data_IF_187281914707
#
_entry.id   IF_187281914707
#
_cell.length_a   1.000
_cell.length_b   1.000
_cell.length_c   1.000
_cell.angle_alpha   90.00
_cell.angle_beta   90.00
_cell.angle_gamma   90.00
#
_symmetry.space_group_name_H-M   'P 1'
#
loop_
_entity.id
_entity.type
_entity.pdbx_description
1 polymer ?
#
# COMPACT_ATOMS: atom_id res chain seq x y z
N UNK A 1 3.73 -28.41 27.68
CA UNK A 1 4.51 -26.92 27.61
C UNK A 1 3.36 -25.90 26.75
N UNK A 2 3.11 -25.03 27.41
CA UNK A 2 1.68 -23.84 27.40
C UNK A 2 2.89 -23.07 26.21
N UNK A 3 2.74 -23.38 25.14
CA UNK A 3 3.35 -22.50 24.02
C UNK A 3 1.92 -20.81 24.58
N UNK A 4 3.10 -20.08 24.23
CA UNK A 4 2.64 -18.53 24.68
C UNK A 4 1.60 -18.18 22.98
N UNK A 5 0.48 -18.11 23.47
CA UNK A 5 -0.80 -17.85 22.23
C UNK A 5 -0.52 -16.46 21.72
N UNK A 6 -0.21 -16.16 20.33
CA UNK A 6 -0.29 -15.19 19.95
C UNK A 6 -2.03 -14.78 20.05
N UNK A 7 -1.83 -12.84 20.11
CA UNK A 7 -3.14 -12.43 20.18
C UNK A 7 -3.27 -12.25 18.12
N UNK A 8 -4.68 -12.02 17.89
CA UNK A 8 -4.78 -11.43 16.78
C UNK A 8 -3.93 -10.23 16.66
N UNK A 9 -3.75 -9.33 17.81
CA UNK A 9 -3.57 -8.40 17.86
C UNK A 9 -1.88 -7.72 17.79
N UNK A 10 -0.98 -9.08 17.73
CA UNK A 10 0.32 -8.84 18.26
C UNK A 10 1.79 -8.36 17.26
N UNK A 11 0.74 -8.38 15.74
CA UNK A 11 1.98 -7.78 14.74
C UNK A 11 1.66 -6.58 14.20
N UNK A 12 2.28 -5.79 13.27
CA UNK A 12 2.05 -5.10 12.81
C UNK A 12 2.90 -4.49 11.58
N UNK A 13 2.81 -4.42 10.44
CA UNK A 13 3.92 -3.65 9.27
C UNK A 13 4.06 -2.21 8.94
N UNK A 14 4.72 -2.37 8.36
CA UNK A 14 5.03 -0.94 7.08
C UNK A 14 4.95 -1.16 5.90
N UNK A 15 3.87 -0.46 5.21
CA UNK A 15 3.77 -0.73 3.49
C UNK A 15 4.04 0.45 2.93
N UNK A 16 4.91 0.37 1.68
CA UNK A 16 5.50 1.65 1.14
C UNK A 16 4.89 1.46 -0.57
N UNK A 17 3.74 2.19 -0.79
CA UNK A 17 3.31 2.05 -2.42
C UNK A 17 4.71 3.18 -2.80
N UNK A 18 5.35 2.73 -3.55
CA UNK A 18 6.21 3.53 -4.28
C UNK A 18 6.06 4.12 -5.97
N UNK A 19 5.34 5.19 -5.28
CA UNK A 19 4.75 5.96 -6.19
C UNK A 19 5.94 6.75 -7.18
N UNK A 20 6.05 6.73 -7.77
CA UNK A 20 7.40 7.42 -8.65
C UNK A 20 7.20 8.90 -8.54
N UNK A 21 7.97 9.93 -8.83
CA UNK A 21 7.54 11.51 -9.14
C UNK A 21 7.63 10.99 -10.73
N UNK A 22 8.13 10.01 -11.36
CA UNK A 22 8.45 9.94 -13.17
C UNK A 22 6.76 10.07 -13.24
N UNK A 23 5.95 9.53 -12.71
CA UNK A 23 4.80 8.97 -12.72
C UNK A 23 3.55 10.15 -12.33
N UNK A 24 4.16 10.84 -11.42
CA UNK A 24 3.17 11.63 -11.20
C UNK A 24 3.31 13.05 -11.88
N UNK A 25 4.71 13.47 -12.17
CA UNK A 25 5.15 14.58 -12.43
C UNK A 25 6.05 14.11 -14.38
N UNK A 26 5.68 12.91 -14.94
CA UNK A 26 6.07 13.10 -16.23
C UNK A 26 8.11 13.30 -16.54
N UNK A 27 8.52 13.26 -15.29
CA UNK A 27 10.10 13.32 -15.38
C UNK A 27 10.64 13.02 -17.07
N UNK A 28 11.81 13.68 -17.42
CA UNK A 28 12.12 13.11 -19.00
C UNK A 28 13.31 11.51 -18.63
N UNK A 29 12.94 10.88 -19.62
CA UNK A 29 13.39 9.25 -19.26
C UNK A 29 14.99 9.27 -18.77
N UNK A 30 15.75 10.50 -19.08
CA UNK A 30 17.29 11.09 -18.41
C UNK A 30 16.89 11.36 -16.92
N UNK A 31 16.02 11.91 -16.26
CA UNK A 31 16.00 12.12 -15.09
C UNK A 31 16.46 11.31 -14.08
N UNK A 32 17.24 11.98 -13.05
CA UNK A 32 17.04 10.52 -11.79
C UNK A 32 15.95 11.24 -10.84
N UNK A 33 15.36 10.10 -11.02
CA UNK A 33 13.75 10.19 -10.24
C UNK A 33 13.94 10.07 -8.48
N UNK A 34 14.04 11.24 -7.63
CA UNK A 34 14.40 10.91 -6.25
C UNK A 34 13.74 9.88 -5.34
N UNK A 35 12.55 9.52 -5.84
CA UNK A 35 11.95 8.40 -5.37
C UNK A 35 12.49 6.81 -5.02
N UNK A 36 13.54 6.50 -6.12
CA UNK A 36 14.54 5.65 -5.99
C UNK A 36 15.99 5.93 -5.58
N UNK A 37 16.34 7.07 -5.21
CA UNK A 37 17.29 7.96 -4.43
C UNK A 37 17.32 8.36 -3.26
N UNK A 38 17.40 9.57 -3.00
CA UNK A 38 17.15 10.24 -1.58
C UNK A 38 16.32 9.68 -0.96
N UNK A 39 15.01 9.71 -1.35
CA UNK A 39 13.71 9.54 -0.85
C UNK A 39 13.77 7.91 -0.03
N UNK A 40 14.45 6.89 -0.82
CA UNK A 40 14.03 5.65 -0.64
C UNK A 40 15.05 5.49 0.65
N UNK A 41 16.20 6.18 0.22
CA UNK A 41 17.66 6.37 1.71
C UNK A 41 16.80 6.82 2.62
N UNK A 42 15.76 7.84 3.12
CA UNK A 42 14.94 8.25 4.44
C UNK A 42 14.47 7.19 4.63
N UNK A 43 13.78 6.32 4.20
CA UNK A 43 12.69 5.02 4.16
C UNK A 43 13.99 4.01 4.92
N UNK A 44 15.00 3.71 4.04
CA UNK A 44 16.01 2.57 4.79
C UNK A 44 16.75 3.32 6.20
N UNK A 45 17.00 4.75 6.07
CA UNK A 45 17.70 5.63 7.32
C UNK A 45 16.86 5.09 8.62
N UNK A 46 15.41 5.39 8.75
CA UNK A 46 14.57 4.69 9.28
C UNK A 46 14.26 3.30 10.14
N UNK A 47 14.55 2.71 8.91
CA UNK A 47 14.47 0.81 9.03
C UNK A 47 15.73 0.66 9.83
N UNK A 48 17.03 1.16 9.46
CA UNK A 48 17.84 0.69 10.05
C UNK A 48 18.08 1.13 11.68
N UNK A 49 17.35 2.64 11.81
CA UNK A 49 16.99 3.33 12.96
C UNK A 49 16.47 2.76 13.75
N UNK A 50 15.52 1.89 13.62
CA UNK A 50 14.27 1.66 14.04
C UNK A 50 14.35 -0.12 14.46
N UNK A 51 15.56 -0.42 13.50
CA UNK A 51 15.66 -2.07 13.20
C UNK A 51 14.63 -3.15 13.58
N UNK A 52 13.56 -2.43 12.03
CA UNK A 52 12.62 -3.34 11.24
C UNK A 52 12.43 -3.29 9.73
N UNK A 53 11.71 -4.54 9.30
CA UNK A 53 11.56 -4.19 7.88
C UNK A 53 10.48 -3.80 7.63
N UNK A 54 10.01 -3.68 6.14
CA UNK A 54 8.90 -2.90 5.48
C UNK A 54 8.42 -3.43 4.14
N UNK A 55 7.49 -3.62 3.71
CA UNK A 55 7.01 -3.87 2.40
C UNK A 55 7.17 -2.37 1.36
N UNK A 56 7.53 -2.71 0.27
CA UNK A 56 7.93 -1.57 -0.95
C UNK A 56 6.90 -2.37 -1.97
N UNK A 57 5.95 -1.67 -2.64
CA UNK A 57 5.18 -1.87 -3.88
C UNK A 57 5.70 -0.89 -4.81
N UNK A 58 6.16 -1.54 -6.35
CA UNK A 58 7.34 -1.16 -6.80
C UNK A 58 6.16 -0.96 -8.07
N UNK A 59 6.93 0.05 -9.18
CA UNK A 59 5.70 0.27 -10.32
C UNK A 59 6.77 -0.14 -11.39
N UNK A 60 6.48 -1.31 -12.02
CA UNK A 60 7.30 -2.41 -12.91
C UNK A 60 7.71 -1.77 -14.03
N UNK A 61 7.52 -0.50 -14.09
CA UNK A 61 7.70 0.11 -16.07
C UNK A 61 9.16 0.76 -15.21
N UNK A 62 9.07 1.49 -13.88
CA UNK A 62 10.26 2.09 -13.44
C UNK A 62 11.43 1.21 -13.64
N UNK A 63 11.33 -0.33 -13.21
CA UNK A 63 12.68 -1.24 -13.16
C UNK A 63 13.21 -1.32 -14.36
N UNK A 64 12.63 -0.76 -15.46
CA UNK A 64 13.26 -0.85 -16.86
C UNK A 64 14.72 -0.25 -16.60
N UNK A 65 14.54 0.44 -15.54
CA UNK A 65 15.84 1.90 -15.63
C UNK A 65 16.91 0.20 -14.21
N UNK A 66 18.38 0.78 -14.41
CA UNK A 66 19.21 -0.22 -14.30
C UNK A 66 19.61 0.46 -12.35
N UNK A 67 19.70 1.49 -12.64
CA UNK A 67 19.77 2.15 -11.42
C UNK A 67 18.48 2.01 -10.68
N UNK A 68 16.85 2.01 -10.80
CA UNK A 68 16.15 2.06 -10.21
C UNK A 68 15.88 0.34 -9.66
N UNK A 69 16.21 -0.26 -10.46
CA UNK A 69 16.38 -1.82 -10.35
C UNK A 69 17.50 -2.14 -9.24
N UNK A 70 18.89 -2.06 -9.33
CA UNK A 70 19.49 -1.92 -8.75
C UNK A 70 19.56 -1.48 -7.04
N UNK A 71 18.51 -0.41 -6.70
CA UNK A 71 18.04 0.27 -5.44
C UNK A 71 17.22 -0.50 -4.74
N UNK A 72 16.08 -1.33 -5.86
CA UNK A 72 15.44 -2.24 -5.09
C UNK A 72 15.59 -3.49 -5.30
N UNK A 73 16.50 -4.40 -5.64
CA UNK A 73 17.28 -5.37 -5.51
C UNK A 73 18.18 -5.02 -3.99
N UNK A 74 18.52 -3.94 -3.95
CA UNK A 74 19.34 -3.44 -2.19
C UNK A 74 18.56 -3.91 -1.27
N UNK A 75 17.20 -3.20 -1.49
CA UNK A 75 16.40 -3.70 -0.49
C UNK A 75 15.70 -4.92 -0.32
N UNK A 76 15.68 -5.64 -1.48
CA UNK A 76 15.75 -7.08 -1.00
C UNK A 76 16.67 -7.80 -0.47
N UNK A 77 17.74 -7.27 -0.74
CA UNK A 77 19.04 -8.01 -0.17
C UNK A 77 19.19 -7.87 1.01
N UNK A 78 18.54 -6.70 1.61
CA UNK A 78 18.40 -6.52 3.41
C UNK A 78 17.08 -7.06 3.87
N UNK A 79 16.51 -7.60 3.00
CA UNK A 79 15.29 -8.34 3.59
C UNK A 79 13.76 -7.73 3.66
N UNK A 80 13.75 -6.86 2.60
CA UNK A 80 12.56 -5.90 2.58
C UNK A 80 12.24 -6.33 1.95
N UNK A 81 10.67 -6.51 2.02
CA UNK A 81 9.55 -7.47 0.68
C UNK A 81 9.35 -6.22 -0.10
N UNK A 82 9.69 -6.80 -1.36
CA UNK A 82 9.41 -6.56 -2.89
C UNK A 82 7.63 -6.91 -3.17
N UNK A 83 6.80 -6.01 -3.18
CA UNK A 83 5.78 -6.46 -3.85
C UNK A 83 4.99 -5.54 -5.35
N UNK A 84 4.06 -6.02 -5.71
CA UNK A 84 3.73 -5.91 -7.23
C UNK A 84 2.81 -4.50 -7.00
N UNK A 85 3.02 -3.52 -7.69
CA UNK A 85 2.46 -1.96 -8.19
C UNK A 85 1.59 -2.32 -9.50
N UNK A 86 1.63 -3.05 -10.06
CA UNK A 86 1.45 -2.85 -11.66
C UNK A 86 2.76 -2.52 -13.15
N UNK A 87 2.21 -2.54 -13.85
CA UNK A 87 3.50 -1.71 -14.83
C UNK A 87 3.37 -0.65 -14.85
N UNK A 88 2.32 0.01 -15.36
CA UNK A 88 2.07 1.30 -15.72
C UNK A 88 1.39 2.95 -14.80
N UNK A 89 0.98 1.93 -13.38
CA UNK A 89 0.33 2.85 -12.59
C UNK A 89 -1.12 3.26 -13.44
N UNK A 90 -1.53 2.43 -13.47
CA UNK A 90 -2.91 2.67 -13.92
C UNK A 90 -3.98 2.76 -13.14
N UNK A 91 -4.55 4.16 -12.40
CA UNK A 91 -5.19 4.16 -11.52
C UNK A 91 -7.10 3.84 -11.71
N UNK A 92 -7.15 3.49 -12.59
CA UNK A 92 -8.18 2.64 -13.69
C UNK A 92 -7.97 1.51 -13.59
N UNK A 93 -7.03 0.64 -13.33
CA UNK A 93 -6.34 -0.54 -13.55
C UNK A 93 -7.73 -1.76 -13.59
N UNK A 94 -8.52 -1.95 -12.37
CA UNK A 94 -9.57 -2.62 -12.12
C UNK A 94 -10.56 -2.68 -13.43
N UNK A 95 -10.80 -1.41 -14.01
CA UNK A 95 -11.40 -1.28 -15.04
C UNK A 95 -11.15 -2.09 -16.02
N UNK A 96 -10.15 -2.19 -16.67
CA UNK A 96 -9.34 -2.43 -17.89
C UNK A 96 -9.73 -3.64 -18.08
N UNK A 97 -9.57 -4.67 -19.35
CA UNK A 97 -9.77 -5.64 -19.88
C UNK A 97 -9.32 -6.67 -18.95
N UNK A 98 -9.49 -7.85 -19.28
CA UNK A 98 -9.10 -9.13 -18.17
C UNK A 98 -7.33 -9.25 -18.83
N UNK A 99 -7.33 -9.66 -20.07
CA UNK A 99 -5.69 -9.75 -20.55
C UNK A 99 -4.80 -8.40 -20.52
N UNK A 100 -5.43 -6.65 -20.68
CA UNK A 100 -4.78 -5.90 -19.88
C UNK A 100 -4.40 -6.41 -18.51
N UNK A 101 -5.24 -6.39 -17.38
CA UNK A 101 -4.75 -6.38 -16.31
C UNK A 101 -4.03 -7.27 -15.91
N UNK A 102 -4.04 -9.03 -16.64
CA UNK A 102 -2.62 -9.94 -16.75
C UNK A 102 -1.44 -9.31 -17.15
N UNK A 103 -1.71 -8.36 -18.25
CA UNK A 103 -0.03 -8.39 -18.90
C UNK A 103 0.25 -6.70 -17.95
N UNK A 104 -0.47 -6.00 -17.00
CA UNK A 104 0.45 -5.14 -16.11
C UNK A 104 0.81 -6.24 -15.15
N UNK A 105 -0.09 -7.22 -14.54
CA UNK A 105 0.37 -7.66 -13.56
C UNK A 105 1.85 -8.53 -13.88
N UNK A 106 1.62 -9.61 -15.23
CA UNK A 106 2.39 -10.14 -15.36
C UNK A 106 4.02 -9.28 -15.64
N UNK A 107 3.94 -8.61 -16.25
CA UNK A 107 4.94 -7.95 -16.38
C UNK A 107 5.85 -7.57 -15.48
N UNK A 108 5.02 -7.00 -14.31
CA UNK A 108 5.59 -6.24 -12.90
C UNK A 108 6.19 -7.36 -12.12
N UNK A 109 5.62 -9.12 -12.28
CA UNK A 109 5.73 -9.59 -11.85
C UNK A 109 7.35 -10.38 -11.91
N UNK A 110 7.79 -10.38 -13.73
CA UNK A 110 8.88 -10.94 -13.97
C UNK A 110 9.90 -10.34 -13.87
N UNK A 111 9.89 -9.03 -13.76
CA UNK A 111 10.81 -7.99 -14.08
C UNK A 111 11.36 -7.92 -12.15
N UNK A 112 10.48 -8.13 -11.32
CA UNK A 112 10.79 -8.42 -9.74
C UNK A 112 11.27 -9.68 -9.32
N UNK A 113 10.81 -10.58 -10.45
CA UNK A 113 11.43 -12.04 -9.44
C UNK A 113 13.05 -12.00 -10.64
N UNK A 114 13.13 -11.52 -11.54
CA UNK A 114 14.42 -11.40 -12.72
C UNK A 114 15.41 -10.26 -11.46
N UNK A 115 14.58 -9.33 -10.57
CA UNK A 115 15.73 -8.64 -9.87
C UNK A 115 16.28 -9.04 -8.33
N UNK A 116 15.09 -9.91 -8.12
CA UNK A 116 15.10 -9.96 -6.60
C UNK A 116 15.64 -11.74 -6.42
N UNK A 117 15.36 -12.22 -7.39
CA UNK A 117 15.33 -13.90 -7.43
C UNK A 117 14.04 -14.05 -7.03
N UNK A 118 12.61 -13.38 -6.40
CA UNK A 118 11.82 -14.03 -5.18
C UNK A 118 10.44 -13.53 -6.30
N UNK A 119 9.26 -14.62 -6.19
CA UNK A 119 8.30 -13.54 -6.97
C UNK A 119 7.44 -12.94 -5.82
N UNK A 120 6.83 -12.06 -6.15
CA UNK A 120 6.37 -11.31 -5.59
C UNK A 120 4.99 -11.51 -4.79
N UNK A 121 4.64 -11.54 -3.92
CA UNK A 121 3.48 -12.49 -2.87
C UNK A 121 2.33 -11.28 -2.71
N UNK A 122 2.45 -10.15 -2.82
CA UNK A 122 1.80 -8.86 -2.25
C UNK A 122 1.51 -8.11 -3.28
N UNK A 123 0.49 -7.81 -4.01
CA UNK A 123 -0.51 -6.75 -4.67
C UNK A 123 -0.63 -5.42 -4.03
N UNK A 124 -0.34 -4.52 -4.37
CA UNK A 124 -1.62 -3.19 -4.57
C UNK A 124 -2.23 -2.11 -5.79
N UNK A 125 -3.12 -2.30 -5.66
CA UNK A 125 -3.69 -1.85 -6.95
C UNK A 125 -3.67 0.24 -7.15
N UNK A 126 -3.08 0.44 -8.18
CA UNK A 126 -2.98 2.36 -8.31
C UNK A 126 -4.28 2.39 -8.23
N UNK A 127 -3.86 3.81 -7.02
CA UNK A 127 -5.33 4.11 -6.87
C UNK A 127 -6.20 3.73 -5.50
N UNK A 128 -6.06 2.60 -5.37
CA UNK A 128 -7.20 1.31 -4.32
C UNK A 128 -8.00 0.93 -5.77
N UNK A 129 -7.78 0.80 -6.66
CA UNK A 129 -8.83 0.50 -8.22
C UNK A 129 -8.97 -1.20 -7.56
N UNK A 130 -10.05 -1.50 -7.41
CA UNK A 130 -10.27 -3.14 -7.49
C UNK A 130 -11.55 -3.63 -7.88
N UNK A 131 -11.20 -4.75 -8.48
CA UNK A 131 -12.58 -5.38 -9.34
C UNK A 131 -12.50 -6.92 -9.21
N UNK A 132 -13.29 -7.79 -9.08
CA UNK A 132 -13.40 -9.11 -8.70
C UNK A 132 -12.71 -9.83 -10.18
N UNK A 133 -12.68 -9.09 -11.30
CA UNK A 133 -11.58 -9.47 -12.66
C UNK A 133 -10.12 -9.48 -11.89
N UNK A 134 -9.76 -7.97 -11.33
CA UNK A 134 -7.99 -7.95 -10.45
C UNK A 134 -8.36 -9.14 -9.78
N UNK A 135 -8.99 -9.51 -8.65
CA UNK A 135 -8.93 -10.03 -7.77
C UNK A 135 -8.77 -11.70 -8.30
N UNK A 136 -9.34 -12.24 -9.76
CA UNK A 136 -9.59 -13.54 -9.65
C UNK A 136 -8.00 -13.82 -10.43
N UNK A 137 -7.39 -12.51 -11.60
CA UNK A 137 -6.06 -12.58 -12.01
C UNK A 137 -4.78 -13.03 -10.84
N UNK A 138 -5.04 -11.69 -9.93
CA UNK A 138 -4.06 -12.49 -8.74
C UNK A 138 -4.47 -13.55 -8.45
N UNK A 139 -5.29 -14.32 -7.91
CA UNK A 139 -5.35 -15.66 -7.60
C UNK A 139 -4.65 -16.75 -9.04
N UNK A 140 -5.54 -16.55 -10.50
CA UNK A 140 -4.14 -16.97 -11.61
C UNK A 140 -3.00 -17.05 -11.42
N UNK A 141 -2.62 -16.24 -11.03
CA UNK A 141 -0.90 -15.48 -10.84
C UNK A 141 -0.56 -15.83 -10.24
N UNK A 142 -0.93 -16.48 -8.66
CA UNK A 142 -0.22 -17.15 -7.17
C UNK A 142 -0.11 -16.10 -6.70
N UNK A 143 -0.61 -14.89 -6.34
CA UNK A 143 -0.59 -13.87 -5.26
C UNK A 143 -1.32 -14.61 -3.63
N UNK A 144 -0.31 -14.03 -3.33
CA UNK A 144 -0.60 -14.01 -1.47
C UNK A 144 -1.99 -13.28 -0.97
N UNK A 145 -1.50 -12.19 -1.51
CA UNK A 145 -2.84 -11.51 -0.47
C UNK A 145 -2.85 -9.94 -1.34
N UNK A 146 -3.61 -9.20 -1.12
CA UNK A 146 -3.85 -8.02 -1.58
C UNK A 146 -4.18 -7.16 -0.99
N UNK A 147 -3.89 -5.89 -0.92
CA UNK A 147 -4.35 -4.36 -0.20
C UNK A 147 -4.99 -3.27 -0.95
N UNK A 148 -6.03 -3.57 -2.34
CA UNK A 148 -6.64 -2.79 -2.85
C UNK A 148 -7.78 -2.20 -2.17
N UNK A 149 -8.14 -3.10 -1.53
CA UNK A 149 -9.65 -2.40 -0.62
C UNK A 149 -8.98 -1.37 -0.04
N UNK A 150 -10.51 -0.38 -0.33
CA UNK A 150 -10.27 0.65 0.64
C UNK A 150 -11.91 1.34 1.14
N UNK A 151 -12.28 0.48 2.54
CA UNK A 151 -13.13 0.58 3.12
C UNK A 151 -13.37 1.97 4.14
N UNK A 152 -13.06 3.06 3.17
CA UNK A 152 -13.35 4.40 4.15
C UNK A 152 -14.23 5.08 3.10
N UNK A 153 -15.26 5.79 3.97
CA UNK A 153 -16.02 7.24 3.63
C UNK A 153 -15.17 7.81 3.26
N UNK A 154 -13.84 8.20 3.28
CA UNK A 154 -12.84 8.96 2.60
C UNK A 154 -13.01 9.28 1.18
N UNK A 155 -13.34 8.00 0.42
CA UNK A 155 -13.83 7.98 -1.07
C UNK A 155 -14.93 9.07 -1.50
N UNK A 156 -15.93 9.36 -0.73
CA UNK A 156 -17.15 9.98 -0.96
C UNK A 156 -16.53 11.48 -1.77
N UNK A 157 -16.31 12.45 -0.45
CA UNK A 157 -15.36 13.77 -0.83
C UNK A 157 -14.46 13.48 -1.76
N UNK A 158 -13.39 12.60 -2.21
CA UNK A 158 -12.57 12.17 -3.20
C UNK A 158 -13.31 12.44 -4.46
N UNK A 159 -13.85 11.38 -5.03
CA UNK A 159 -14.78 11.01 -5.70
C UNK A 159 -15.27 12.47 -6.25
N UNK A 160 -16.15 13.19 -5.31
CA UNK A 160 -16.82 14.33 -5.52
C UNK A 160 -15.55 15.48 -6.34
N UNK A 161 -14.63 15.70 -5.41
CA UNK A 161 -13.58 16.36 -5.98
C UNK A 161 -13.14 16.21 -7.08
N UNK A 162 -13.13 15.01 -7.58
CA UNK A 162 -12.43 14.38 -9.34
C UNK A 162 -13.47 14.62 -9.81
N UNK A 163 -15.07 14.17 -9.68
CA UNK A 163 -15.83 14.08 -10.79
C UNK A 163 -16.03 15.66 -11.19
N UNK A 164 -16.07 16.98 -9.62
CA UNK A 164 -15.90 18.22 -10.51
C UNK A 164 -15.01 18.45 -11.07
N UNK A 165 -13.48 18.33 -11.27
CA UNK A 165 -12.03 18.47 -11.98
C UNK A 165 -12.08 17.98 -13.39
N UNK A 166 -13.35 17.06 -13.57
CA UNK A 166 -12.87 15.78 -15.02
C UNK A 166 -14.33 16.33 -15.93
N UNK A 167 -15.14 17.26 -15.01
CA UNK A 167 -16.76 17.53 -16.03
C UNK A 167 -16.10 17.73 -17.55
N UNK A 168 -17.16 17.32 -18.21
CA UNK A 168 -16.84 17.38 -19.38
C UNK A 168 -15.51 16.43 -19.81
N UNK A 169 -15.17 15.46 -18.99
CA UNK A 169 -13.75 14.50 -19.54
C UNK A 169 -13.89 13.13 -19.70
N UNK A 170 -13.21 12.29 -20.74
CA UNK A 170 -13.98 10.97 -20.96
C UNK A 170 -13.68 10.21 -19.64
N UNK A 171 -12.62 10.76 -18.55
CA UNK A 171 -12.49 10.33 -17.26
C UNK A 171 -13.31 10.26 -16.44
N UNK A 172 -14.74 11.13 -16.42
CA UNK A 172 -15.34 11.40 -15.86
C UNK A 172 -16.51 10.07 -15.61
N UNK A 173 -16.23 9.56 -16.35
CA UNK A 173 -17.26 8.39 -17.46
C UNK A 173 -16.65 7.24 -16.41
N UNK A 174 -15.12 6.92 -15.91
CA UNK A 174 -14.53 5.89 -15.77
C UNK A 174 -14.31 5.94 -14.03
N UNK A 175 -14.57 7.54 -13.44
CA UNK A 175 -14.51 7.55 -11.61
C UNK A 175 -16.24 7.25 -11.50
N UNK A 176 -16.97 7.96 -12.61
CA UNK A 176 -18.55 7.62 -12.21
C UNK A 176 -18.80 6.43 -11.94
N UNK A 177 -18.15 5.03 -12.47
CA UNK A 177 -18.15 3.70 -12.37
C UNK A 177 -17.85 2.94 -11.61
N UNK A 178 -16.98 3.85 -10.42
CA UNK A 178 -16.27 3.23 -9.20
C UNK A 178 -17.28 2.45 -8.41
N UNK A 179 -16.68 0.91 -7.78
CA UNK A 179 -17.61 0.85 -7.11
C UNK A 179 -17.76 1.42 -6.00
N UNK A 180 -18.85 2.22 -5.59
CA UNK A 180 -19.40 2.60 -4.22
C UNK A 180 -20.17 1.66 -3.26
N UNK A 181 -20.02 0.32 -3.75
CA UNK A 181 -20.44 -0.53 -2.32
C UNK A 181 -19.02 -0.85 -1.05
N UNK A 182 -17.86 -0.52 -1.78
CA UNK A 182 -16.75 -0.85 -0.74
C UNK A 182 -16.49 -1.01 -0.06
N UNK A 183 -16.58 0.88 0.19
CA UNK A 183 -16.36 1.67 1.37
C UNK A 183 -17.39 1.83 2.66
N UNK A 184 -18.31 1.51 2.10
CA UNK A 184 -19.60 0.88 3.58
C UNK A 184 -19.60 -0.68 3.75
N UNK A 185 -19.38 -1.80 2.60
CA UNK A 185 -19.52 -3.20 2.67
C UNK A 185 -18.40 -3.47 2.89
N UNK A 186 -17.70 -3.64 2.67
CA UNK A 186 -15.90 -4.49 2.64
C UNK A 186 -15.70 -4.43 4.17
N UNK A 187 -15.24 -5.59 4.63
CA UNK A 187 -14.83 -6.01 5.93
C UNK A 187 -13.45 -5.14 5.61
N UNK A 188 -13.35 -4.38 7.17
CA UNK A 188 -12.22 -3.99 7.78
C UNK A 188 -11.02 -4.89 8.36
N UNK A 189 -11.31 -6.16 8.72
CA UNK A 189 -10.27 -7.46 8.97
C UNK A 189 -9.72 -7.80 7.75
N UNK A 190 -8.76 -8.54 7.83
CA UNK A 190 -8.16 -9.40 7.28
C UNK A 190 -8.97 -10.31 6.82
N UNK A 191 -9.71 -11.29 5.39
CA UNK A 191 -10.86 -12.18 4.84
C UNK A 191 -9.72 -12.66 4.16
N UNK A 192 -10.49 -13.69 3.41
CA UNK A 192 -9.95 -15.09 2.11
C UNK A 192 -11.30 -14.21 1.44
N UNK A 193 -10.89 -14.43 0.05
CA UNK A 193 -11.74 -14.16 -1.69
C UNK A 193 -10.94 -15.34 -2.20
N UNK A 194 -12.59 -15.48 -2.95
CA UNK A 194 -11.95 -16.85 -4.23
C UNK A 194 -13.16 -15.88 -5.29
N UNK A 195 -12.60 -14.65 -5.41
CA UNK A 195 -12.41 -13.52 -6.43
C UNK A 195 -13.47 -12.63 -6.41
N UNK A 196 -14.31 -12.59 -5.20
CA UNK A 196 -15.21 -11.57 -4.95
C UNK A 196 -14.21 -10.56 -3.67
N UNK A 197 -14.52 -9.21 -4.42
CA UNK A 197 -14.41 -7.80 -3.38
C UNK A 197 -15.06 -8.16 -2.42
N UNK A 198 -16.47 -8.28 -2.15
CA UNK A 198 -17.27 -8.02 -1.04
C UNK A 198 -17.46 -9.30 -0.11
N UNK A 199 -16.50 -10.19 -0.65
CA UNK A 199 -16.56 -11.81 0.20
C UNK A 199 -16.06 -11.82 1.77
N UNK A 200 -16.18 -12.38 2.46
CA UNK A 200 -16.09 -12.58 3.64
C UNK A 200 -15.53 -14.16 4.27
N UNK A 201 -15.68 -14.47 3.53
CA UNK A 201 -15.09 -16.23 3.40
C UNK A 201 -14.07 -16.06 4.37
N UNK A 202 -13.64 -16.84 5.36
CA UNK A 202 -12.62 -17.45 6.08
C UNK A 202 -11.72 -18.43 6.30
N UNK A 203 -12.54 -19.60 5.02
CA UNK A 203 -12.18 -21.26 5.33
C UNK A 203 -11.07 -20.40 3.54
N UNK A 204 -9.65 -21.28 4.08
CA UNK A 204 -9.01 -21.30 2.56
C UNK A 204 -9.30 -22.54 2.04
N UNK A 205 -10.05 -23.25 1.74
CA UNK A 205 -9.64 -24.54 1.35
C UNK A 205 -10.20 -24.45 -0.29
N UNK A 206 -10.81 -23.38 -1.09
CA UNK A 206 -10.16 -23.28 -2.15
C UNK A 206 -9.54 -22.45 -3.03
N UNK A 207 -8.94 -22.50 -4.05
CA UNK A 207 -7.72 -21.50 -4.24
C UNK A 207 -8.41 -19.97 -4.48
N UNK A 208 -7.65 -19.54 -3.60
CA UNK A 208 -8.05 -17.59 -3.36
C UNK A 208 -7.08 -16.96 -2.91
N UNK A 209 -7.07 -15.92 -2.11
CA UNK A 209 -6.07 -14.79 -1.93
C UNK A 209 -6.88 -14.26 -0.63
N UNK A 210 -5.52 -13.80 0.33
CA UNK A 210 -5.73 -13.21 1.42
C UNK A 210 -6.10 -11.50 1.30
N UNK A 211 -6.99 -10.96 1.39
CA UNK A 211 -7.33 -9.41 1.30
C UNK A 211 -7.19 -8.16 2.60
N UNK A 212 -6.55 -7.69 2.47
CA UNK A 212 -6.00 -6.55 3.83
C UNK A 212 -6.46 -5.44 3.68
N UNK A 213 -7.70 -4.66 3.91
CA UNK A 213 -8.11 -3.72 3.36
C UNK A 213 -7.08 -2.50 4.13
N UNK A 214 -7.15 -1.24 3.42
CA UNK A 214 -6.29 -0.26 4.13
C UNK A 214 -6.91 0.05 5.61
N UNK A 215 -6.04 -0.23 6.44
CA UNK A 215 -6.80 0.20 7.92
C UNK A 215 -7.60 1.43 8.35
N UNK A 216 -9.03 1.27 8.93
CA UNK A 216 -9.60 2.19 9.07
C UNK A 216 -10.27 1.94 10.85
N UNK A 217 -10.84 3.16 11.04
CA UNK A 217 -11.24 3.48 12.43
C UNK A 217 -12.45 2.38 12.65
N UNK A 218 -13.70 2.31 13.53
CA UNK A 218 -14.49 1.92 13.57
C UNK A 218 -15.66 2.50 13.24
N UNK A 219 -15.66 3.92 13.09
CA UNK A 219 -16.34 4.62 11.85
C UNK A 219 -15.56 5.12 10.63
N UNK A 220 -14.87 3.87 9.70
CA UNK A 220 -14.63 3.57 8.52
C UNK A 220 -13.35 4.90 7.89
N UNK A 221 -12.96 5.54 9.34
CA UNK A 221 -11.94 7.07 9.02
C UNK A 221 -11.04 6.54 8.37
N UNK A 222 -10.10 6.48 7.38
CA UNK A 222 -8.55 6.01 6.77
C UNK A 222 -7.45 5.90 7.85
N UNK A 223 -6.61 5.20 7.62
CA UNK A 223 -5.42 6.02 8.52
C UNK A 223 -4.00 5.17 7.28
N UNK A 224 -3.60 5.94 6.99
CA UNK A 224 -2.34 6.33 6.24
C UNK A 224 -1.53 7.31 6.82
N UNK A 225 -0.17 7.48 5.94
CA UNK A 225 0.85 8.86 6.46
C UNK A 225 -0.29 10.03 6.59
N UNK A 226 0.26 9.96 4.74
CA UNK A 226 -0.54 11.53 4.70
C UNK A 226 -1.92 12.39 5.44
N UNK A 227 -2.55 11.58 6.17
CA UNK A 227 -3.22 12.45 6.89
C UNK A 227 -2.85 13.21 7.86
N UNK A 228 -1.84 12.50 8.28
CA UNK A 228 -1.39 13.06 9.34
C UNK A 228 -1.00 14.63 9.09
N UNK A 229 -0.80 15.03 7.70
CA UNK A 229 -0.57 16.54 7.42
C UNK A 229 -1.95 17.20 7.16
N UNK A 230 -3.00 16.17 7.55
CA UNK A 230 -4.48 17.16 7.23
C UNK A 230 -5.15 17.13 8.71
N UNK A 231 -4.93 15.99 9.90
CA UNK A 231 -5.51 16.11 11.05
C UNK A 231 -4.26 16.76 12.29
N UNK A 232 -4.67 17.63 13.32
CA UNK A 232 -3.81 17.73 14.07
C UNK A 232 -3.27 16.96 14.79
N UNK A 233 -2.63 16.61 15.27
CA UNK A 233 -1.20 15.57 15.50
C UNK A 233 -2.10 14.87 16.90
N UNK A 234 -2.09 15.49 17.95
CA UNK A 234 -3.04 14.77 19.39
C UNK A 234 -4.59 13.83 18.34
N UNK A 235 -5.25 14.27 17.45
CA UNK A 235 -6.46 14.00 16.73
C UNK A 235 -6.09 12.38 15.63
N UNK A 236 -4.68 12.94 15.12
CA UNK A 236 -4.33 11.21 14.10
C UNK A 236 -3.88 10.81 15.18
N UNK A 237 -3.13 11.18 16.12
CA UNK A 237 -2.36 10.03 17.44
C UNK A 237 -3.50 9.34 18.15
N UNK A 238 -4.92 9.91 18.24
CA UNK A 238 -5.78 9.27 18.52
C UNK A 238 -6.65 7.75 17.64
N UNK A 239 -6.71 8.58 16.31
CA UNK A 239 -7.12 7.62 14.73
C UNK A 239 -6.37 6.65 15.06
N UNK A 240 -5.00 6.92 15.01
CA UNK A 240 -3.99 5.77 14.67
C UNK A 240 -4.18 4.67 16.01
N UNK A 241 -4.10 5.01 17.24
CA UNK A 241 -4.57 4.18 18.64
C UNK A 241 -6.11 3.36 17.96
N UNK A 242 -7.03 4.45 17.90
CA UNK A 242 -7.87 3.50 17.32
C UNK A 242 -8.25 2.26 16.35
N UNK A 243 -6.86 2.69 15.18
CA UNK A 243 -6.85 1.69 14.33
C UNK A 243 -5.65 0.55 14.98
N UNK A 244 -4.84 0.95 15.47
CA UNK A 244 -3.85 -0.31 16.50
C UNK A 244 -4.55 -1.43 17.41
N UNK A 245 -5.44 -0.61 18.11
CA UNK A 245 -6.71 -1.70 18.92
C UNK A 245 -7.75 -2.48 17.96
N UNK A 246 -8.05 -1.98 17.12
CA UNK A 246 -9.39 -2.91 16.67
C UNK A 246 -8.93 -3.29 14.99
N UNK A 247 -7.86 -3.22 14.78
CA UNK A 247 -7.66 -3.72 13.08
C UNK A 247 -6.48 -5.24 13.80
N UNK A 248 -6.63 -6.11 13.56
CA UNK A 248 -5.77 -7.48 14.00
C UNK A 248 -4.81 -7.30 12.67
N UNK A 249 -4.97 -7.33 11.43
CA UNK A 249 -3.83 -7.36 10.75
C UNK A 249 -3.60 -6.04 10.33
N UNK A 250 -3.05 -5.04 11.27
CA UNK A 250 -2.67 -3.50 11.15
C UNK A 250 -1.28 -3.25 9.83
N UNK A 251 -1.32 -2.39 9.11
CA UNK A 251 -0.44 -1.83 8.76
C UNK A 251 -0.07 -0.29 8.68
N UNK A 252 0.72 -0.07 8.38
CA UNK A 252 0.62 2.00 8.22
C UNK A 252 1.73 2.26 7.08
N UNK A 253 0.31 2.51 6.11
CA UNK A 253 0.61 2.79 4.70
C UNK A 253 1.40 3.96 4.47
N UNK A 254 2.47 4.16 3.68
CA UNK A 254 3.56 5.69 3.40
C UNK A 254 3.37 5.83 1.89
N UNK A 255 3.70 6.84 1.22
CA UNK A 255 3.75 7.30 0.14
C UNK A 255 5.52 8.26 -0.06
N UNK A 256 6.26 7.53 -1.17
CA UNK A 256 7.69 8.82 -1.42
C UNK A 256 7.50 9.89 -0.77
N UNK A 257 5.97 10.62 -1.64
CA UNK A 257 5.76 11.99 -1.13
C UNK A 257 5.72 12.65 0.36
N UNK A 258 5.20 11.66 0.87
CA UNK A 258 5.18 11.94 2.40
C UNK A 258 6.67 12.04 3.16
N UNK A 259 7.81 11.72 2.50
CA UNK A 259 8.98 12.06 2.60
C UNK A 259 9.90 12.96 1.71
N UNK A 260 9.09 13.26 0.73
CA UNK A 260 9.94 14.04 -0.69
C UNK A 260 9.57 15.69 -0.26
N UNK A 261 10.61 16.88 0.22
CA UNK A 261 10.18 17.82 0.03
C UNK A 261 11.10 18.86 -1.05
N UNK A 262 10.80 20.05 -1.72
CA UNK A 262 10.68 20.80 -2.43
C UNK A 262 12.07 20.71 -3.12
N UNK A 263 13.16 20.55 -2.18
CA UNK A 263 14.54 20.79 -2.44
C UNK A 263 14.77 19.14 -2.97
N UNK A 264 14.42 17.91 -2.98
CA UNK A 264 14.11 17.25 -3.54
C UNK A 264 13.84 16.85 -5.01
N UNK A 265 12.69 17.63 -5.55
CA UNK A 265 12.29 17.72 -6.59
C UNK A 265 12.75 19.21 -7.80
N UNK A 266 12.65 18.75 -9.10
CA UNK A 266 12.76 19.74 -10.21
C UNK A 266 11.90 21.13 -9.80
N UNK A 267 11.49 21.97 -9.31
CA UNK A 267 10.92 23.39 -9.29
C UNK A 267 10.34 23.75 -10.74
N UNK A 268 10.79 22.95 -11.64
CA UNK A 268 10.00 23.65 -12.98
C UNK A 268 8.75 22.67 -13.44
N UNK A 269 8.65 21.74 -12.66
CA UNK A 269 7.42 21.18 -12.28
C UNK A 269 6.58 21.56 -11.63
N UNK A 270 5.00 21.85 -12.13
CA UNK A 270 4.15 22.00 -10.79
C UNK A 270 3.83 20.76 -10.00
N UNK A 271 4.19 20.50 -8.96
CA UNK A 271 3.73 19.16 -8.54
C UNK A 271 2.14 19.50 -7.12
N UNK A 272 1.61 18.18 -8.03
CA UNK A 272 -0.02 18.56 -7.21
C UNK A 272 -0.46 18.08 -6.11
N UNK A 273 0.23 18.24 -5.05
CA UNK A 273 0.78 17.80 -3.54
C UNK A 273 1.07 18.14 -3.28
N UNK A 274 -0.09 19.25 -2.44
CA UNK A 274 0.02 20.22 -1.12
C UNK A 274 1.06 19.65 -0.23
N UNK A 275 1.08 18.27 0.23
CA UNK A 275 1.96 18.01 0.99
C UNK A 275 3.34 17.91 0.74
N UNK A 276 3.89 18.31 -0.13
CA UNK A 276 5.20 18.65 -0.54
C UNK A 276 5.70 19.76 -0.42
N UNK A 277 5.18 20.82 0.22
CA UNK A 277 5.11 22.08 0.82
C UNK A 277 5.62 22.14 2.42
N UNK A 278 4.79 21.33 3.16
CA UNK A 278 5.36 20.84 4.10
C UNK A 278 7.01 20.70 4.41
N UNK A 279 7.81 21.12 5.23
CA UNK A 279 9.02 21.22 5.42
C UNK A 279 9.51 19.71 5.59
N UNK A 280 10.48 19.26 5.42
CA UNK A 280 11.09 17.88 5.47
C UNK A 280 11.01 17.17 6.84
N UNK A 281 11.62 18.64 8.09
CA UNK A 281 12.12 18.52 9.66
C UNK A 281 10.44 18.15 10.16
N UNK A 282 9.52 18.57 9.59
CA UNK A 282 8.11 18.73 10.16
C UNK A 282 7.77 17.12 9.65
N UNK A 283 8.20 16.62 8.40
CA UNK A 283 7.35 15.64 7.61
C UNK A 283 7.91 14.14 8.83
N UNK A 284 9.62 14.18 8.62
CA UNK A 284 10.02 13.63 9.77
C UNK A 284 9.56 13.67 11.24
N UNK A 285 9.32 14.69 11.65
CA UNK A 285 8.79 14.33 13.21
C UNK A 285 7.50 14.12 13.44
N UNK A 286 6.61 13.69 12.22
CA UNK A 286 5.20 13.79 12.08
C UNK A 286 5.58 12.08 11.79
N UNK A 287 6.22 11.78 11.27
CA UNK A 287 6.19 10.22 11.16
C UNK A 287 6.77 9.49 11.98
N UNK A 288 8.17 10.09 12.11
CA UNK A 288 8.70 9.17 14.24
C UNK A 288 7.48 8.96 15.08
N UNK A 289 6.93 10.38 15.46
CA UNK A 289 5.56 10.28 16.28
C UNK A 289 4.69 9.07 16.11
N UNK A 290 4.30 9.25 14.48
CA UNK A 290 3.49 8.13 14.45
C UNK A 290 3.85 6.64 14.30
N UNK A 291 5.11 6.64 13.95
CA UNK A 291 5.69 5.38 14.06
C UNK A 291 6.45 4.50 15.45
N UNK A 292 6.45 5.85 16.82
CA UNK A 292 6.76 5.49 17.91
C UNK A 292 5.12 5.13 18.79
N UNK A 293 3.99 5.31 18.59
CA UNK A 293 3.08 5.21 18.31
C UNK A 293 2.67 3.57 18.25
N UNK A 294 3.14 3.30 16.64
CA UNK A 294 2.79 1.66 16.79
C UNK A 294 3.97 0.77 17.52
N UNK A 295 5.09 1.37 17.64
CA UNK A 295 6.37 0.81 18.42
C UNK A 295 5.68 0.32 19.88
N UNK A 296 5.28 1.67 20.45
CA UNK A 296 4.86 1.71 22.12
C UNK A 296 3.15 0.87 22.03
N UNK A 297 2.83 0.45 20.66
CA UNK A 297 1.42 -0.71 21.06
C UNK A 297 1.49 -1.83 21.26
N UNK A 298 3.57 -2.12 21.73
CA UNK A 298 3.69 -3.62 21.46
C UNK A 298 3.66 -4.22 20.65
N UNK A 299 2.87 -4.01 19.72
CA UNK A 299 2.79 -4.96 18.26
C UNK A 299 4.53 -5.00 17.82
N UNK A 300 4.41 -6.35 16.88
CA UNK A 300 5.85 -6.86 16.64
C UNK A 300 6.02 -6.02 15.05
N UNK A 301 7.33 -5.37 15.04
CA UNK A 301 7.42 -4.79 13.43
C UNK A 301 7.37 -6.39 12.33
N UNK A 302 6.73 -6.73 11.29
CA UNK A 302 7.10 -7.49 10.15
C UNK A 302 7.22 -7.24 9.34
N UNK A 303 7.23 -7.59 7.83
CA UNK A 303 6.66 -7.15 6.63
C UNK A 303 5.33 -7.69 6.56
N UNK A 304 4.82 -6.83 5.28
CA UNK A 304 3.33 -7.46 4.85
C UNK A 304 3.20 -9.06 4.95
N UNK A 305 3.92 -9.81 3.85
CA UNK A 305 4.04 -11.03 4.10
C UNK A 305 3.88 -11.99 5.06
N UNK A 306 4.73 -11.51 6.25
CA UNK A 306 4.75 -12.49 7.80
C UNK A 306 3.76 -11.82 8.63
N UNK A 307 2.89 -10.51 8.25
CA UNK A 307 2.06 -10.07 8.61
C UNK A 307 0.52 -11.32 8.04
N UNK A 308 1.13 -11.26 7.10
CA UNK A 308 -0.73 -12.17 6.77
C UNK A 308 -0.28 -13.91 7.39
N UNK A 309 1.05 -14.27 7.31
CA UNK A 309 1.19 -15.21 7.53
C UNK A 309 1.08 -15.57 9.03
N UNK A 310 1.31 -14.82 9.77
CA UNK A 310 1.39 -14.85 11.29
C UNK A 310 -0.75 -14.65 11.23
N UNK A 311 -1.03 -14.21 10.61
CA UNK A 311 -2.96 -13.96 10.95
C UNK A 311 -3.22 -14.72 10.76
N UNK A 312 -2.99 -15.82 9.49
CA UNK A 312 -3.80 -16.70 9.33
C UNK A 312 -3.31 -18.32 10.34
N UNK A 313 -1.82 -18.29 10.54
CA UNK A 313 -1.17 -19.17 11.97
C UNK A 313 -2.39 -19.05 12.63
N UNK A 314 -2.57 -18.17 13.62
CA UNK A 314 -2.98 -17.55 14.90
C UNK A 314 -4.84 -17.57 14.65
N UNK A 315 -5.47 -17.64 13.28
CA UNK A 315 -6.49 -18.27 12.98
C UNK A 315 -7.25 -19.69 12.93
N UNK A 316 -6.06 -20.46 12.43
CA UNK A 316 -6.19 -21.75 12.66
C UNK A 316 -6.10 -22.23 13.81
N UNK A 317 -5.26 -21.88 14.82
CA UNK A 317 -4.78 -22.22 15.90
C UNK A 317 -6.21 -22.12 16.91
N UNK A 318 -7.10 -20.68 16.55
CA UNK A 318 -7.98 -20.70 17.61
C UNK A 318 -9.47 -21.54 17.01
N UNK A 319 -9.60 -21.98 16.10
CA UNK A 319 -10.43 -23.28 15.08
C UNK A 319 -10.38 -24.59 15.19
N UNK A 320 -9.18 -24.66 16.24
CA UNK A 320 -8.71 -26.05 16.92
C UNK A 320 -9.45 -26.67 18.27
#
# INVERSE_FOLDING_TARGET
MTGIMGKSNDYAAFNINLDSFSEILGYPDNYEDPTYGVILDRFLDLAQKYSFKYSVYVIGKDLEDKRYASAIKKLADEGHEIGNHSWSHDVDLATQKQEEIEAELKKTHDIINDITGVDPQGFISPGWSTSGRLIKTLIRLGYVYDTSVFPSYLVFPSTAKLLFNYLGDKRWWKIARRNILVPSFASRQLYYSHGKILEKSVNAGEKGIWILPLPTTSGRLAIWHTLAFIYKENKFAKILKNGLRTIDAFYYLMHPADLADRRDLNVKYKVPLERIDVPLKRKMYLLEKSMNTIFESGRKIVTMKELVSNQVAIRDENTQ
#
